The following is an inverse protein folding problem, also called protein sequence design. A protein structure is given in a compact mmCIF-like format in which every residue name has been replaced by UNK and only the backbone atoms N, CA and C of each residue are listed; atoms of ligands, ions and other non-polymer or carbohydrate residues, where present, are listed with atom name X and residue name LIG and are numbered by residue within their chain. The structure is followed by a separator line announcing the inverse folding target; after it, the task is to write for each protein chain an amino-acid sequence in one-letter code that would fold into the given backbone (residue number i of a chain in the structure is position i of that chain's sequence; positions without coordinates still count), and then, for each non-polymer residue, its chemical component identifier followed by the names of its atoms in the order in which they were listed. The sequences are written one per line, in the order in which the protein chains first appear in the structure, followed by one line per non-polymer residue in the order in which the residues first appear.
data_IF_952008053083
#
_entry.id   IF_952008053083
#
_cell.length_a   1.000
_cell.length_b   1.000
_cell.length_c   1.000
_cell.angle_alpha   90.00
_cell.angle_beta   90.00
_cell.angle_gamma   90.00
#
_symmetry.space_group_name_H-M   'P 1'
#
loop_
_entity.id
_entity.type
_entity.pdbx_description
1 polymer ?
#
# COMPACT_ATOMS: atom_id res chain seq x y z
N UNK A 1 14.34 -3.73 11.10
CA UNK A 1 15.39 -2.61 12.22
C UNK A 1 15.01 -1.71 12.45
N UNK A 2 15.38 -0.32 13.65
CA UNK A 2 14.91 0.67 13.95
C UNK A 2 15.20 1.84 12.89
N UNK A 3 15.95 1.73 11.93
CA UNK A 3 16.45 2.37 10.75
C UNK A 3 15.18 2.31 9.85
N UNK A 4 14.24 1.84 9.83
CA UNK A 4 13.60 1.11 8.39
C UNK A 4 12.48 2.61 9.37
N UNK A 5 11.79 2.15 10.15
CA UNK A 5 10.98 2.68 10.92
C UNK A 5 10.08 4.18 10.20
N UNK A 6 11.34 5.28 10.00
CA UNK A 6 10.70 6.64 9.45
C UNK A 6 10.32 5.97 8.04
N UNK A 7 11.18 5.01 7.27
CA UNK A 7 10.81 4.73 5.92
C UNK A 7 9.40 4.18 5.76
N UNK A 8 8.94 3.10 6.78
CA UNK A 8 7.50 2.35 6.91
C UNK A 8 6.55 3.76 6.78
N UNK A 9 6.68 4.31 8.02
CA UNK A 9 5.68 4.79 9.13
C UNK A 9 5.65 6.51 7.72
N UNK A 10 6.16 6.44 6.31
CA UNK A 10 6.04 7.34 5.16
C UNK A 10 5.69 7.31 3.90
N UNK A 11 5.57 5.52 4.10
CA UNK A 11 4.63 4.66 3.12
C UNK A 11 3.76 3.73 3.54
N UNK A 12 2.69 4.40 4.27
CA UNK A 12 1.40 4.00 4.49
C UNK A 12 0.73 3.92 4.01
N UNK A 13 0.27 2.78 2.56
CA UNK A 13 -1.01 3.34 1.74
C UNK A 13 -2.12 2.53 1.89
N UNK A 14 -3.04 3.41 1.74
CA UNK A 14 -4.47 2.61 2.43
C UNK A 14 -5.29 2.67 0.68
N UNK A 15 -5.77 1.37 0.63
CA UNK A 15 -6.59 0.55 -0.48
C UNK A 15 -7.64 0.07 -0.23
N UNK A 16 -8.78 -0.38 -1.08
CA UNK A 16 -9.73 -0.70 -1.03
C UNK A 16 -10.86 0.28 -0.66
N UNK A 17 -12.38 -0.26 -0.56
CA UNK A 17 -13.65 0.19 -0.08
C UNK A 17 -13.37 1.18 1.00
N UNK A 18 -12.57 1.18 2.15
CA UNK A 18 -12.29 1.71 3.28
C UNK A 18 -11.90 2.98 2.81
N UNK A 19 -10.95 2.85 1.91
CA UNK A 19 -9.85 4.33 1.02
C UNK A 19 -11.08 5.24 0.82
N UNK A 20 -12.23 4.96 0.10
CA UNK A 20 -13.33 5.92 0.14
C UNK A 20 -13.61 6.72 0.87
N UNK A 21 -13.49 6.27 2.54
CA UNK A 21 -13.65 7.53 3.15
C UNK A 21 -13.41 8.52 3.13
N UNK A 22 -13.78 10.01 2.79
CA UNK A 22 -13.20 11.12 3.19
C UNK A 22 -12.65 11.14 4.73
N UNK A 23 -11.29 12.01 4.45
CA UNK A 23 -10.54 12.42 5.85
C UNK A 23 -9.71 10.87 6.40
N UNK A 24 -10.40 9.57 5.84
CA UNK A 24 -9.48 8.48 6.98
C UNK A 24 -7.99 8.71 6.68
N UNK A 25 -7.49 9.33 5.63
CA UNK A 25 -5.79 9.18 5.36
C UNK A 25 -5.40 9.98 6.71
N UNK A 26 -5.91 10.89 6.42
CA UNK A 26 -5.57 12.35 8.09
C UNK A 26 -5.76 11.65 9.24
N UNK A 27 -7.16 10.86 9.38
CA UNK A 27 -7.51 10.37 10.46
C UNK A 27 -6.36 9.64 11.33
N UNK A 28 -6.14 8.54 10.24
CA UNK A 28 -5.15 7.74 10.44
C UNK A 28 -4.07 8.50 11.22
N UNK A 29 -3.52 9.13 9.79
CA UNK A 29 -2.02 9.36 10.31
C UNK A 29 -2.02 10.62 12.01
N UNK A 30 -2.96 11.04 12.08
CA UNK A 30 -3.30 12.00 13.25
C UNK A 30 -3.20 11.04 14.40
N UNK A 31 -4.00 9.75 14.34
CA UNK A 31 -3.78 8.96 15.20
C UNK A 31 -2.64 7.98 15.28
N UNK A 32 -1.85 7.77 14.41
CA UNK A 32 -0.21 7.49 14.51
C UNK A 32 0.36 8.61 14.39
N UNK A 33 0.32 9.80 14.41
CA UNK A 33 1.37 11.22 14.82
C UNK A 33 2.28 10.64 16.26
N UNK A 34 2.16 10.25 17.32
CA UNK A 34 2.80 9.97 18.23
C UNK A 34 4.19 8.91 18.10
N UNK A 35 4.10 8.39 17.10
CA UNK A 35 5.30 7.24 16.99
C UNK A 35 6.02 8.58 15.98
N UNK A 36 5.87 9.23 15.50
CA UNK A 36 7.24 10.27 14.86
C UNK A 36 5.86 11.15 13.55
N UNK A 37 6.96 11.54 12.35
CA UNK A 37 6.37 11.75 11.12
C UNK A 37 5.52 10.84 10.24
N UNK A 38 4.66 10.93 9.70
CA UNK A 38 3.74 9.84 9.65
C UNK A 38 3.03 10.39 8.30
N UNK A 39 3.25 9.69 7.09
CA UNK A 39 2.84 10.03 5.67
C UNK A 39 1.85 8.67 5.47
N UNK A 40 0.08 9.08 5.21
CA UNK A 40 -0.70 8.06 4.92
C UNK A 40 -1.09 8.87 3.40
N UNK A 41 -1.46 7.84 2.53
CA UNK A 41 -1.73 8.14 1.46
C UNK A 41 -3.15 7.20 0.70
N UNK A 42 -3.93 7.28 0.48
CA UNK A 42 -5.01 6.64 -0.55
C UNK A 42 -4.56 6.20 -1.74
N UNK A 43 -4.91 5.08 -2.11
CA UNK A 43 -4.65 5.19 -3.24
C UNK A 43 -5.71 5.37 -4.55
N UNK A 44 -5.56 6.56 -5.76
CA UNK A 44 -6.40 6.58 -6.28
C UNK A 44 -7.00 5.49 -7.30
N UNK A 45 -8.02 5.40 -8.02
CA UNK A 45 -9.23 4.53 -8.48
C UNK A 45 -9.24 3.14 -7.22
N UNK A 46 -9.23 3.08 -5.97
CA UNK A 46 -8.83 2.07 -5.28
C UNK A 46 -9.63 0.83 -5.67
N UNK A 47 -10.72 0.28 -6.44
CA UNK A 47 -11.44 0.00 -6.81
C UNK A 47 -10.71 -1.43 -7.95
N UNK A 48 -9.96 -0.43 -8.92
CA UNK A 48 -9.40 -1.04 -9.95
C UNK A 48 -7.89 -1.40 -10.16
N UNK A 49 -7.15 -0.82 -9.03
CA UNK A 49 -5.89 -0.45 -8.46
C UNK A 49 -5.04 -2.02 -8.48
N UNK A 50 -6.14 -2.90 -7.46
CA UNK A 50 -5.72 -3.66 -7.11
C UNK A 50 -5.45 -4.57 -7.79
N UNK A 51 -6.35 -4.92 -8.55
CA UNK A 51 -6.31 -5.90 -10.18
C UNK A 51 -5.23 -5.34 -11.20
N UNK A 52 -4.95 -4.15 -11.31
CA UNK A 52 -4.33 -3.56 -12.37
C UNK A 52 -2.89 -3.94 -11.58
N UNK A 53 -2.29 -3.28 -10.29
CA UNK A 53 -1.07 -4.24 -9.85
C UNK A 53 -0.93 -5.58 -9.65
N UNK A 54 -2.14 -6.51 -9.43
CA UNK A 54 -1.68 -8.29 -9.19
C UNK A 54 -1.42 -8.95 -10.87
N UNK A 55 -2.16 -7.74 -11.92
CA UNK A 55 -1.92 -8.31 -13.38
C UNK A 55 -0.09 -7.43 -13.57
N UNK A 56 0.26 -6.32 -13.42
CA UNK A 56 2.02 -5.89 -13.32
C UNK A 56 2.43 -6.99 -12.90
N UNK A 57 2.15 -7.34 -11.83
CA UNK A 57 3.07 -8.26 -11.30
C UNK A 57 3.01 -9.77 -11.91
N UNK A 58 1.82 -10.50 -12.64
CA UNK A 58 2.06 -11.13 -13.26
C UNK A 58 2.65 -11.53 -14.82
N UNK A 59 2.16 -10.04 -15.34
CA UNK A 59 3.53 -10.35 -16.68
C UNK A 59 4.99 -9.66 -16.12
N UNK A 60 5.10 -9.49 -15.34
CA UNK A 60 6.61 -9.40 -14.68
C UNK A 60 7.38 -10.12 -14.61
N UNK A 61 6.36 -11.79 -13.95
CA UNK A 61 7.12 -12.99 -13.53
C UNK A 61 7.60 -13.73 -14.50
N UNK A 62 9.17 -14.05 -14.32
CA UNK A 62 9.63 -15.22 -15.25
C UNK A 62 9.41 -16.44 -15.41
N UNK A 63 9.08 -16.67 -16.70
CA UNK A 63 8.45 -18.27 -17.04
C UNK A 63 9.00 -19.58 -16.08
N UNK A 64 10.13 -19.10 -15.32
CA UNK A 64 10.63 -20.23 -14.60
C UNK A 64 10.02 -20.48 -13.31
N UNK A 65 9.87 -19.40 -12.98
CA UNK A 65 8.78 -19.15 -11.47
C UNK A 65 7.15 -19.17 -12.04
N UNK A 66 6.78 -18.85 -12.90
CA UNK A 66 5.78 -19.84 -13.39
C UNK A 66 5.07 -20.88 -13.19
N UNK A 67 6.27 -22.22 -13.79
CA UNK A 67 6.58 -23.08 -13.93
C UNK A 67 6.67 -24.12 -12.76
N UNK A 68 7.38 -23.24 -11.68
CA UNK A 68 7.59 -24.10 -10.08
C UNK A 68 6.32 -24.37 -9.24
N UNK A 69 4.92 -23.88 -9.55
CA UNK A 69 4.25 -23.68 -8.33
C UNK A 69 3.02 -25.77 -9.13
N UNK A 70 4.53 -26.18 -9.06
CA UNK A 70 3.71 -28.12 -9.46
C UNK A 70 4.20 -28.55 -7.87
#
# INVERSE_FOLDING_TARGET
DPEYQPTFRNNIILSGGGSLIGGIADAIANEISDIGDVTVTCVDDPIEKVATGAMALAQDMPDEQYTSIN
#
